data_IF_347076639483
#
_entry.id   IF_347076639483
#
_cell.length_a   1.000
_cell.length_b   1.000
_cell.length_c   1.000
_cell.angle_alpha   90.00
_cell.angle_beta   90.00
_cell.angle_gamma   90.00
#
_symmetry.space_group_name_H-M   'P 1'
#
loop_
_entity.id
_entity.type
_entity.pdbx_description
1 polymer ?
#
# COMPACT_ATOMS: atom_id res chain seq x y z
N UNK A 1 11.96 5.97 1.48
CA UNK A 1 12.02 4.62 0.57
C UNK A 1 12.55 3.84 1.42
N UNK A 2 11.16 2.78 1.91
CA UNK A 2 11.55 1.55 3.12
C UNK A 2 13.11 1.01 2.60
N UNK A 3 13.59 0.20 3.52
CA UNK A 3 15.12 -0.32 3.34
C UNK A 3 15.55 -1.05 2.55
N UNK A 4 14.05 -2.03 1.88
CA UNK A 4 13.87 -3.00 1.35
C UNK A 4 13.77 -2.79 -0.23
N UNK A 5 14.33 -1.66 -0.86
CA UNK A 5 14.09 -1.43 -2.43
C UNK A 5 15.05 -2.15 -3.33
N UNK A 6 14.67 -2.65 -4.41
CA UNK A 6 15.78 -4.36 -4.99
C UNK A 6 15.19 -3.84 -6.18
N UNK A 7 16.32 -2.92 -7.44
CA UNK A 7 15.97 -2.40 -8.49
C UNK A 7 15.24 -3.54 -9.64
N UNK A 8 15.36 -4.86 -9.22
CA UNK A 8 14.77 -5.71 -10.24
C UNK A 8 13.32 -6.23 -10.08
N UNK A 9 13.36 -6.39 -8.45
CA UNK A 9 11.78 -6.69 -7.95
C UNK A 9 10.92 -5.29 -7.16
N UNK A 10 11.52 -4.08 -6.94
CA UNK A 10 10.64 -2.86 -6.53
C UNK A 10 10.11 -2.11 -7.51
N UNK A 11 9.09 -1.34 -7.48
CA UNK A 11 8.44 -0.65 -8.30
C UNK A 11 8.49 0.51 -7.12
N UNK A 12 8.46 1.57 -8.03
CA UNK A 12 8.74 3.41 -7.56
C UNK A 12 7.23 3.60 -7.61
N UNK A 13 6.74 3.97 -6.40
CA UNK A 13 5.18 4.66 -6.12
C UNK A 13 5.09 6.24 -6.29
N UNK A 14 4.56 6.33 -7.15
CA UNK A 14 4.81 8.06 -7.53
C UNK A 14 3.19 8.39 -7.19
N UNK A 15 3.35 9.55 -6.05
CA UNK A 15 1.71 10.06 -5.53
C UNK A 15 2.16 11.65 -5.88
N UNK A 16 1.07 11.63 -7.15
CA UNK A 16 1.13 13.11 -7.84
C UNK A 16 -0.44 14.12 -7.25
N UNK A 17 0.02 15.34 -6.42
CA UNK A 17 -0.78 16.26 -6.06
C UNK A 17 -1.36 17.22 -6.90
N UNK A 18 -1.96 17.46 -7.34
CA UNK A 18 -2.60 18.32 -8.46
C UNK A 18 -3.84 18.94 -8.18
N UNK A 19 -4.08 20.47 -9.11
CA UNK A 19 -5.18 21.51 -8.80
C UNK A 19 -6.45 20.87 -9.42
N UNK A 20 -6.33 20.08 -10.10
CA UNK A 20 -7.90 19.35 -10.83
C UNK A 20 -7.71 17.90 -11.44
N UNK A 21 -8.68 17.22 -10.77
CA UNK A 21 -8.76 15.84 -10.79
C UNK A 21 -9.83 15.47 -12.34
N UNK A 22 -10.45 16.24 -12.77
CA UNK A 22 -11.23 16.62 -14.16
C UNK A 22 -10.50 15.64 -14.97
N UNK A 23 -11.60 14.79 -15.78
CA UNK A 23 -10.98 14.05 -17.14
C UNK A 23 -9.53 15.12 -18.18
N UNK A 24 -10.38 15.95 -18.41
CA UNK A 24 -9.37 16.75 -19.11
C UNK A 24 -7.98 17.11 -18.51
N UNK A 25 -8.14 17.26 -17.01
CA UNK A 25 -6.82 17.63 -16.89
C UNK A 25 -5.85 16.63 -16.55
N UNK A 26 -6.65 15.42 -16.19
CA UNK A 26 -5.70 14.11 -16.38
C UNK A 26 -5.65 13.62 -17.50
N UNK A 27 -6.30 13.90 -18.65
CA UNK A 27 -5.45 13.42 -19.95
C UNK A 27 -4.15 14.16 -20.03
N UNK A 28 -4.12 15.82 -19.53
CA UNK A 28 -2.68 16.40 -19.98
C UNK A 28 -1.41 15.97 -19.50
N UNK A 29 -1.81 14.70 -18.45
CA UNK A 29 -0.84 14.37 -17.58
C UNK A 29 -0.87 12.50 -18.70
N UNK A 30 -1.20 12.23 -19.63
CA UNK A 30 -1.12 11.05 -20.15
C UNK A 30 0.20 10.95 -20.97
N UNK A 31 0.78 11.99 -21.52
CA UNK A 31 1.83 11.51 -22.09
C UNK A 31 3.07 11.05 -20.78
N UNK A 32 3.20 12.03 -19.58
CA UNK A 32 4.24 12.06 -18.49
C UNK A 32 3.56 10.53 -18.18
N UNK A 33 2.64 10.37 -18.01
CA UNK A 33 2.40 8.84 -17.37
C UNK A 33 2.70 7.83 -18.53
N UNK A 34 2.79 7.76 -19.50
CA UNK A 34 2.73 6.63 -20.57
C UNK A 34 4.38 6.55 -20.17
N UNK A 35 5.35 7.66 -20.42
CA UNK A 35 6.74 7.45 -20.77
C UNK A 35 6.95 6.81 -19.23
N UNK A 36 6.46 6.97 -17.98
CA UNK A 36 6.18 6.65 -16.95
C UNK A 36 6.40 4.91 -16.77
N UNK A 37 5.23 4.32 -17.39
CA UNK A 37 4.59 2.71 -17.97
C UNK A 37 6.10 2.20 -18.61
N UNK A 38 6.47 3.19 -19.50
CA UNK A 38 7.67 2.50 -20.63
C UNK A 38 8.82 2.16 -19.61
N UNK A 39 8.87 2.69 -18.16
CA UNK A 39 9.70 2.71 -17.39
C UNK A 39 9.56 1.55 -16.51
N UNK A 40 8.56 0.68 -16.65
CA UNK A 40 8.22 -0.19 -15.66
C UNK A 40 7.50 0.10 -14.47
N UNK A 41 6.88 1.55 -14.45
CA UNK A 41 6.72 1.39 -13.22
C UNK A 41 5.06 1.65 -12.97
N UNK A 42 4.59 1.68 -11.77
CA UNK A 42 2.92 1.49 -11.87
C UNK A 42 2.62 2.85 -12.50
N UNK A 43 1.27 2.96 -12.51
CA UNK A 43 0.98 4.53 -12.71
C UNK A 43 0.77 5.09 -11.57
N UNK A 44 1.01 6.88 -11.20
CA UNK A 44 1.32 7.24 -10.13
C UNK A 44 -0.42 7.56 -9.62
N UNK A 45 -0.70 7.50 -8.69
CA UNK A 45 -1.78 7.97 -7.68
C UNK A 45 -1.43 9.64 -8.18
N UNK A 46 -3.39 9.76 -8.67
CA UNK A 46 -3.51 11.10 -8.54
C UNK A 46 -4.42 11.79 -7.95
N UNK A 47 -4.32 12.71 -6.68
CA UNK A 47 -5.17 13.28 -6.29
C UNK A 47 -5.17 14.67 -6.05
N UNK A 48 -6.13 15.65 -5.84
CA UNK A 48 -6.34 16.81 -4.93
C UNK A 48 -6.52 16.60 -3.94
N UNK A 49 -6.14 17.90 -3.25
CA UNK A 49 -5.82 18.10 -1.71
C UNK A 49 -7.23 17.99 -1.19
N UNK A 50 -8.28 18.61 -1.94
CA UNK A 50 -9.43 17.86 -1.43
C UNK A 50 -10.29 16.50 -1.34
N UNK A 51 -9.39 15.90 -2.12
CA UNK A 51 -9.72 14.32 -2.00
C UNK A 51 -8.86 13.58 -1.15
N UNK A 52 -7.34 14.29 -1.17
CA UNK A 52 -6.70 14.04 -0.07
C UNK A 52 -7.63 13.57 1.49
N UNK A 53 -7.88 15.06 2.25
CA UNK A 53 -8.27 15.65 3.09
C UNK A 53 -9.85 14.40 3.44
N UNK A 54 -10.64 14.81 2.48
CA UNK A 54 -11.56 13.44 2.27
C UNK A 54 -11.38 11.95 2.46
N UNK A 55 -10.48 11.58 2.03
CA UNK A 55 -10.12 10.13 1.82
C UNK A 55 -8.99 9.40 3.24
N UNK A 56 -8.82 10.40 3.81
CA UNK A 56 -7.85 9.96 5.06
C UNK A 56 -8.21 9.13 6.18
N UNK A 57 -9.94 8.77 5.70
CA UNK A 57 -10.83 7.82 6.89
C UNK A 57 -10.70 6.46 5.90
N UNK A 58 -10.40 6.69 4.29
CA UNK A 58 -10.78 5.31 3.34
C UNK A 58 -9.80 4.64 3.25
N UNK A 59 -8.74 5.61 2.62
CA UNK A 59 -7.32 5.25 2.54
C UNK A 59 -6.26 5.16 3.59
N UNK A 60 -6.70 4.78 5.17
CA UNK A 60 -5.79 4.79 6.25
C UNK A 60 -4.42 4.40 5.90
N UNK A 61 -4.53 2.85 6.00
CA UNK A 61 -2.99 2.36 5.75
C UNK A 61 -2.15 3.27 4.96
N UNK A 62 -2.69 3.32 3.07
CA UNK A 62 -1.49 4.17 2.34
C UNK A 62 -1.11 5.22 2.86
N UNK A 63 -2.33 6.12 3.58
CA UNK A 63 -1.45 7.50 3.71
C UNK A 63 -0.69 7.15 5.12
N UNK A 64 -0.54 6.65 5.59
CA UNK A 64 -0.01 6.07 7.22
C UNK A 64 1.72 5.40 6.58
N UNK A 65 1.26 4.74 5.63
CA UNK A 65 2.71 4.26 4.62
C UNK A 65 3.61 5.20 4.12
N UNK A 66 2.31 6.10 3.56
CA UNK A 66 2.98 7.46 2.50
C UNK A 66 3.83 7.99 4.16
N UNK A 67 3.32 8.54 5.00
CA UNK A 67 3.85 9.03 5.82
C UNK A 67 5.08 8.78 6.70
N UNK A 68 5.43 7.46 6.38
CA UNK A 68 6.55 6.97 6.92
C UNK A 68 7.49 6.58 6.25
N UNK A 69 7.28 6.91 4.90
CA UNK A 69 8.48 6.35 3.93
C UNK A 69 8.18 6.97 2.35
N UNK A 70 8.13 8.08 2.61
CA UNK A 70 7.80 8.90 1.29
C UNK A 70 9.26 9.88 1.43
N UNK A 71 9.47 10.36 -0.14
CA UNK A 71 9.98 11.65 -0.18
C UNK A 71 9.76 12.61 -1.09
N UNK A 72 9.45 14.01 -0.35
CA UNK A 72 9.17 15.00 -1.43
C UNK A 72 10.18 15.31 -2.75
N UNK A 73 9.64 14.96 -3.90
CA UNK A 73 10.45 15.53 -5.30
C UNK A 73 10.15 16.43 -5.18
N UNK A 74 8.78 16.89 -5.31
CA UNK A 74 8.67 18.71 -5.95
C UNK A 74 7.41 18.90 -4.88
N UNK A 75 7.26 20.38 -4.67
CA UNK A 75 6.20 21.05 -3.79
C UNK A 75 6.33 21.03 -2.34
N UNK A 76 5.32 21.06 -1.61
CA UNK A 76 5.07 20.85 -0.32
C UNK A 76 4.99 19.12 0.05
N UNK A 77 5.58 19.37 1.22
CA UNK A 77 4.90 18.04 2.41
C UNK A 77 3.60 18.08 2.21
N UNK A 78 2.57 17.34 2.00
CA UNK A 78 1.13 17.56 1.92
C UNK A 78 0.60 16.07 3.01
N UNK A 79 1.48 15.40 2.99
CA UNK A 79 0.84 14.49 3.85
C UNK A 79 1.88 14.34 5.60
N UNK A 80 2.71 15.18 5.84
CA UNK A 80 3.06 15.26 6.92
C UNK A 80 1.94 15.93 7.97
N UNK A 81 0.86 16.30 7.46
CA UNK A 81 0.07 17.17 8.49
C UNK A 81 -1.23 16.77 8.38
N UNK A 82 -1.56 15.48 7.78
CA UNK A 82 -2.37 14.72 7.53
C UNK A 82 -3.07 14.07 8.62
N UNK A 83 -4.17 14.57 9.33
CA UNK A 83 -4.47 13.55 10.70
C UNK A 83 -5.24 11.97 9.77
N UNK A 84 -4.94 11.10 10.37
CA UNK A 84 -5.56 9.65 10.11
C UNK A 84 -5.71 9.47 11.06
N UNK A 85 -7.58 9.32 11.03
CA UNK A 85 -8.89 8.63 12.84
C UNK A 85 -8.11 7.02 12.74
N UNK A 86 -7.59 7.03 13.65
CA UNK A 86 -6.84 5.49 14.55
C UNK A 86 -8.05 4.41 14.56
N UNK A 87 -9.82 4.82 14.94
CA UNK A 87 -10.67 3.79 15.07
C UNK A 87 -10.77 3.51 13.18
N UNK A 88 -10.85 4.30 12.15
CA UNK A 88 -10.96 4.03 10.31
C UNK A 88 -9.92 3.22 10.37
N UNK A 89 -8.59 3.36 10.68
CA UNK A 89 -7.30 2.47 9.96
C UNK A 89 -7.77 1.49 10.99
N UNK A 90 -7.94 1.14 12.24
CA UNK A 90 -8.68 -0.25 12.74
C UNK A 90 -9.53 -1.24 11.52
N UNK A 91 -10.47 -0.31 11.30
CA UNK A 91 -11.36 -1.15 10.67
C UNK A 91 -11.11 -1.38 9.10
N UNK A 92 -10.16 -0.62 8.73
CA UNK A 92 -9.47 -0.79 7.31
C UNK A 92 -8.68 -1.88 7.76
N UNK A 93 -8.08 -2.05 8.02
CA UNK A 93 -7.14 -3.62 8.47
C UNK A 93 -7.74 -4.50 8.56
N UNK A 94 -9.13 -4.59 8.83
CA UNK A 94 -9.56 -5.68 9.64
C UNK A 94 -10.58 -6.15 8.28
N UNK A 95 -11.03 -4.84 7.72
CA UNK A 95 -11.43 -5.63 6.43
C UNK A 95 -10.83 -6.24 5.54
N UNK A 96 -9.18 -5.31 5.09
CA UNK A 96 -8.20 -5.43 4.43
C UNK A 96 -8.04 -7.25 4.43
N UNK A 97 -7.78 -7.64 5.93
CA UNK A 97 -7.27 -8.89 6.79
C UNK A 97 -8.69 -9.98 6.22
N UNK A 98 -9.36 -9.80 6.17
CA UNK A 98 -10.84 -10.58 6.23
C UNK A 98 -10.77 -10.64 4.59
N UNK A 99 -11.04 -9.95 3.83
CA UNK A 99 -10.80 -9.82 2.55
C UNK A 99 -10.12 -10.48 1.61
N UNK A 100 -8.40 -10.44 2.05
CA UNK A 100 -6.93 -10.90 1.86
C UNK A 100 -7.69 -12.54 1.65
N UNK A 101 -8.05 -12.84 3.23
CA UNK A 101 -8.25 -13.90 3.76
C UNK A 101 -9.53 -14.82 2.45
N UNK A 102 -9.91 -14.16 2.79
CA UNK A 102 -11.07 -15.07 1.81
C UNK A 102 -10.82 -14.81 0.29
N UNK A 103 -10.34 -14.59 -0.09
CA UNK A 103 -9.42 -14.76 -1.52
C UNK A 103 -8.45 -15.96 -1.55
N UNK A 104 -7.34 -15.75 -0.58
CA UNK A 104 -6.26 -16.84 -0.60
C UNK A 104 -7.28 -18.25 -0.33
N UNK A 105 -7.85 -17.99 0.75
CA UNK A 105 -9.13 -19.58 0.61
C UNK A 105 -9.22 -19.65 -0.99
N UNK A 106 -9.83 -19.15 -1.54
CA UNK A 106 -10.45 -19.59 -3.09
C UNK A 106 -9.28 -20.21 -3.75
N UNK A 107 -8.08 -19.18 -3.55
CA UNK A 107 -7.34 -19.22 -4.61
C UNK A 107 -6.80 -20.60 -3.76
N UNK A 108 -6.30 -21.09 -2.79
CA UNK A 108 -5.70 -22.15 -2.04
C UNK A 108 -6.69 -23.66 -2.98
N UNK A 109 -7.82 -23.31 -3.16
CA UNK A 109 -9.00 -24.17 -3.61
C UNK A 109 -8.62 -24.44 -5.13
N UNK A 110 -8.52 -23.76 -5.65
CA UNK A 110 -8.08 -23.40 -7.11
C UNK A 110 -7.01 -24.11 -7.40
N UNK A 111 -5.57 -24.23 -6.53
CA UNK A 111 -4.02 -24.58 -6.61
C UNK A 111 -3.95 -25.86 -6.00
N UNK A 112 -5.35 -26.34 -5.51
CA UNK A 112 -5.26 -27.91 -4.63
C UNK A 112 -4.52 -28.76 -6.00
N UNK A 113 -4.03 -29.68 -5.18
CA UNK A 113 -3.13 -31.38 -5.82
C UNK A 113 -2.38 -30.22 -6.95
N UNK A 114 -1.68 -29.57 -6.81
CA UNK A 114 -0.69 -28.67 -8.00
C UNK A 114 0.49 -27.91 -7.26
N UNK A 115 1.28 -28.21 -6.86
CA UNK A 115 2.67 -27.77 -5.90
C UNK A 115 3.14 -26.41 -6.04
N UNK A 116 3.23 -26.40 -7.77
CA UNK A 116 3.77 -24.93 -8.34
C UNK A 116 2.87 -23.89 -7.94
N UNK A 117 1.67 -24.26 -8.17
CA UNK A 117 0.51 -22.91 -8.30
C UNK A 117 0.58 -22.27 -6.90
N UNK A 118 0.82 -23.80 -5.93
CA UNK A 118 0.42 -23.68 -4.09
C UNK A 118 1.41 -22.37 -4.04
N UNK A 119 2.81 -23.00 -4.52
CA UNK A 119 3.83 -22.07 -3.90
C UNK A 119 3.85 -20.39 -4.79
N UNK A 120 3.78 -20.21 -5.85
CA UNK A 120 3.02 -19.17 -6.51
C UNK A 120 2.28 -18.43 -5.60
N UNK A 121 1.12 -18.75 -5.59
CA UNK A 121 0.20 -18.11 -4.82
C UNK A 121 0.69 -17.65 -3.53
N UNK A 122 1.64 -18.69 -2.82
CA UNK A 122 1.63 -18.31 -0.69
C UNK A 122 2.93 -17.05 -1.46
N UNK A 123 4.22 -17.09 -2.72
CA UNK A 123 5.11 -16.07 -2.59
C UNK A 123 4.31 -14.52 -3.04
N UNK A 124 3.56 -14.19 -3.73
CA UNK A 124 2.70 -13.43 -4.25
C UNK A 124 1.84 -13.13 -3.13
N UNK A 125 1.43 -13.73 -2.46
CA UNK A 125 0.57 -13.08 -0.90
C UNK A 125 1.56 -12.91 -0.12
N UNK A 126 2.63 -12.98 0.35
CA UNK A 126 3.45 -12.69 1.62
C UNK A 126 3.75 -11.22 2.02
N UNK A 127 3.85 -10.18 0.52
CA UNK A 127 4.21 -9.12 0.81
C UNK A 127 2.61 -8.16 1.07
N UNK A 128 1.43 -8.59 0.47
CA UNK A 128 0.27 -8.30 1.04
C UNK A 128 0.17 -8.36 2.53
N UNK A 129 0.32 -9.40 2.94
CA UNK A 129 -0.05 -9.88 4.12
C UNK A 129 0.79 -8.87 5.06
N UNK A 130 1.99 -9.73 4.58
CA UNK A 130 3.20 -8.11 5.90
C UNK A 130 3.02 -6.97 6.17
N UNK A 131 2.32 -6.16 5.09
CA UNK A 131 2.24 -5.19 4.93
C UNK A 131 0.74 -4.94 6.36
N UNK A 132 -0.32 -5.64 6.07
CA UNK A 132 -1.59 -5.88 6.64
C UNK A 132 -1.04 -6.00 7.99
N UNK A 133 -0.17 -7.31 8.60
CA UNK A 133 0.07 -7.20 10.04
C UNK A 133 1.63 -6.58 10.24
N UNK A 134 2.12 -5.51 9.72
CA UNK A 134 2.73 -4.10 10.35
C UNK A 134 1.63 -3.48 10.80
N UNK A 135 0.17 -3.20 9.60
CA UNK A 135 -0.50 -2.27 10.33
C UNK A 135 -1.69 -2.92 11.39
N UNK A 136 -1.95 -4.00 11.46
CA UNK A 136 -2.02 -5.12 12.74
C UNK A 136 -1.42 -4.60 13.64
N UNK A 137 -0.62 -4.60 14.14
CA UNK A 137 0.72 -4.07 14.98
C UNK A 137 0.66 -2.91 15.38
N UNK A 138 0.35 -1.96 14.95
CA UNK A 138 0.08 -0.39 14.98
C UNK A 138 -1.06 -0.22 15.61
N UNK A 139 -2.29 -1.06 15.05
CA UNK A 139 -3.73 -1.13 15.79
C UNK A 139 -3.56 -1.45 16.89
N UNK A 140 -2.87 -2.51 17.16
CA UNK A 140 -2.25 -3.55 18.55
C UNK A 140 -1.85 -2.56 19.64
N UNK A 141 -1.21 -1.46 19.45
CA UNK A 141 -0.90 -0.25 19.97
C UNK A 141 0.89 -1.31 20.18
N UNK A 142 1.62 -2.06 19.07
CA UNK A 142 2.79 -2.66 19.36
C UNK A 142 3.96 -2.00 18.22
N UNK A 143 5.18 -1.73 18.65
CA UNK A 143 6.07 -1.81 18.13
C UNK A 143 5.74 -2.12 15.86
N UNK A 144 5.82 -1.63 14.86
CA UNK A 144 5.24 -1.84 13.64
C UNK A 144 6.41 -1.72 13.04
N UNK A 145 7.85 -2.44 12.83
CA UNK A 145 8.67 -2.95 12.02
C UNK A 145 8.79 -2.02 10.47
N UNK A 146 9.51 -1.84 9.93
CA UNK A 146 9.17 -1.48 8.43
C UNK A 146 9.45 -2.73 7.47
N UNK A 147 10.16 -3.46 7.97
CA UNK A 147 10.94 -4.79 7.13
C UNK A 147 9.46 -5.57 7.29
N UNK A 148 9.16 -6.52 6.07
CA UNK A 148 8.44 -7.24 6.09
C UNK A 148 8.55 -8.76 6.83
N UNK A 149 9.84 -8.76 7.28
CA UNK A 149 10.22 -10.49 7.80
C UNK A 149 10.08 -10.22 8.73
N UNK A 150 9.98 -8.71 9.44
CA UNK A 150 10.14 -7.97 11.24
C UNK A 150 8.75 -7.88 11.44
N UNK A 151 7.81 -7.68 10.68
CA UNK A 151 6.76 -7.32 10.43
C UNK A 151 5.52 -8.79 11.24
N UNK A 152 5.52 -10.02 10.48
CA UNK A 152 5.56 -11.03 10.16
C UNK A 152 6.10 -11.47 11.66
N UNK A 153 7.37 -11.94 11.94
CA UNK A 153 7.63 -12.46 13.27
C UNK A 153 7.43 -11.56 14.68
N UNK A 154 6.75 -10.19 14.32
CA UNK A 154 6.51 -9.61 15.97
C UNK A 154 5.14 -10.14 15.86
N UNK A 155 4.43 -10.01 15.04
CA UNK A 155 3.41 -10.05 15.13
C UNK A 155 2.86 -11.79 15.63
N UNK A 156 3.57 -12.60 14.86
CA UNK A 156 3.76 -14.08 15.55
C UNK A 156 3.87 -14.12 16.99
N UNK A 157 4.52 -13.43 17.96
CA UNK A 157 4.73 -13.28 18.76
C UNK A 157 3.97 -13.08 19.84
N UNK A 158 2.37 -11.99 19.23
CA UNK A 158 1.72 -11.64 19.94
C UNK A 158 0.31 -12.41 19.90
N UNK A 159 0.70 -13.55 19.04
CA UNK A 159 -1.14 -14.99 18.55
C UNK A 159 -0.46 -15.33 19.19
#
# INVERSE_FOLDING_TARGET
>A
MAGDFHPEFSNLNLFCVVRDSSFAALQALAPAVKWWDEQKQPPPLVMTLDEIARSADVFAIEFLDMQQHHRVVFGKDVLSGLSIPAKLHRVQVEYELREKLALLRRHLLLASGNDSRMWDLLVRSVSSFATLFRHALMVLGHDAPAGKREAVQALSKQI
#
